data_IF_852910610638
#
_entry.id   IF_852910610638
#
_cell.length_a   1.000
_cell.length_b   1.000
_cell.length_c   1.000
_cell.angle_alpha   90.00
_cell.angle_beta   90.00
_cell.angle_gamma   90.00
#
_symmetry.space_group_name_H-M   'P 1'
#
loop_
_entity.id
_entity.type
_entity.pdbx_description
1 polymer ?
#
# COMPACT_ATOMS: atom_id res chain seq x y z
N UNK A 1 -14.03 7.61 -15.81
CA UNK A 1 -12.59 7.63 -15.82
C UNK A 1 -11.40 6.18 -16.15
N UNK A 2 -10.29 6.65 -16.31
CA UNK A 2 -9.70 5.71 -16.93
C UNK A 2 -9.43 4.93 -15.78
N UNK A 3 -8.45 3.52 -16.17
CA UNK A 3 -8.86 2.66 -14.97
C UNK A 3 -6.54 2.29 -15.45
N UNK A 4 -5.98 3.03 -14.55
CA UNK A 4 -4.20 3.22 -14.47
C UNK A 4 -4.04 1.37 -13.86
N UNK A 5 -4.30 0.78 -13.20
CA UNK A 5 -4.14 -0.17 -12.57
C UNK A 5 -5.40 -1.33 -12.49
N UNK A 6 -5.15 -2.39 -13.03
CA UNK A 6 -6.19 -2.83 -12.85
C UNK A 6 -5.58 -4.93 -12.88
N UNK A 7 -5.81 -5.21 -11.51
CA UNK A 7 -5.73 -6.90 -10.58
C UNK A 7 -6.47 -7.77 -10.77
N UNK A 8 -6.48 -8.61 -11.31
CA UNK A 8 -7.32 -9.90 -11.03
C UNK A 8 -6.45 -11.35 -10.87
N UNK A 9 -7.30 -11.46 -9.87
CA UNK A 9 -7.04 -13.04 -8.89
C UNK A 9 -5.65 -12.69 -8.25
N UNK A 10 -4.66 -11.41 -7.72
CA UNK A 10 -3.49 -11.63 -7.79
C UNK A 10 -3.39 -12.71 -6.00
N UNK A 11 -2.81 -13.65 -6.58
CA UNK A 11 -1.79 -14.22 -5.76
C UNK A 11 -0.72 -14.33 -4.99
N UNK A 12 0.07 -14.48 -4.08
CA UNK A 12 1.31 -14.13 -3.70
C UNK A 12 1.56 -15.83 -2.41
N UNK A 13 2.36 -16.22 -2.94
CA UNK A 13 2.72 -17.75 -2.12
C UNK A 13 3.96 -17.51 -1.67
N UNK A 14 4.33 -17.65 -0.29
CA UNK A 14 5.68 -18.01 -0.33
C UNK A 14 6.50 -19.30 0.34
N UNK A 15 6.89 -20.31 0.01
CA UNK A 15 7.23 -21.75 -0.08
C UNK A 15 7.87 -21.87 1.39
N UNK A 16 7.71 -22.53 2.56
CA UNK A 16 8.11 -22.44 3.46
C UNK A 16 8.66 -24.19 3.18
N UNK A 17 9.99 -23.82 3.20
CA UNK A 17 10.98 -24.84 3.78
C UNK A 17 11.91 -25.47 4.89
N UNK A 18 11.76 -26.85 4.80
CA UNK A 18 12.43 -27.27 6.15
C UNK A 18 14.11 -28.41 5.42
N UNK A 19 14.47 -28.65 6.30
CA UNK A 19 15.49 -29.50 6.53
C UNK A 19 16.92 -29.23 5.87
N UNK A 20 17.98 -30.14 5.26
CA UNK A 20 19.08 -29.73 4.70
C UNK A 20 18.89 -30.10 3.06
N UNK A 21 17.84 -30.87 3.00
CA UNK A 21 17.56 -30.49 1.28
C UNK A 21 16.78 -29.13 1.01
N UNK A 22 16.11 -28.19 1.62
CA UNK A 22 15.31 -27.68 1.45
C UNK A 22 13.72 -27.80 1.00
N UNK A 23 13.26 -29.43 1.59
CA UNK A 23 12.50 -29.35 0.89
C UNK A 23 11.29 -29.21 1.49
N UNK A 24 10.48 -28.44 0.12
CA UNK A 24 8.90 -27.87 0.86
C UNK A 24 8.18 -28.57 1.64
N UNK A 25 7.78 -28.16 2.84
CA UNK A 25 6.55 -28.46 3.56
C UNK A 25 5.13 -27.42 3.88
N UNK A 26 5.34 -26.39 2.98
CA UNK A 26 3.97 -25.55 3.17
C UNK A 26 4.46 -24.48 2.24
N UNK A 27 3.04 -23.32 2.70
CA UNK A 27 3.55 -21.89 1.88
C UNK A 27 2.46 -21.10 2.54
N UNK A 28 2.91 -19.62 2.67
CA UNK A 28 2.42 -18.84 3.50
C UNK A 28 2.14 -17.87 2.02
N UNK A 29 0.09 -17.81 2.36
CA UNK A 29 -0.58 -17.23 1.76
C UNK A 29 -0.43 -15.68 1.91
N UNK A 30 0.57 -15.27 0.95
CA UNK A 30 0.68 -13.35 1.67
C UNK A 30 -0.51 -12.80 1.39
N UNK A 31 -0.91 -13.12 -0.53
CA UNK A 31 -2.07 -12.54 -1.41
C UNK A 31 -2.92 -13.86 -1.89
N UNK A 32 -4.00 -13.47 -1.71
CA UNK A 32 -4.75 -14.50 -2.15
C UNK A 32 -6.39 -14.03 -2.73
N UNK A 33 -5.96 -14.24 -4.29
CA UNK A 33 -7.26 -13.72 -5.30
C UNK A 33 -7.71 -12.44 -5.35
N UNK A 34 -6.70 -11.52 -4.98
CA UNK A 34 -7.24 -10.13 -4.94
C UNK A 34 -7.56 -9.37 -5.70
N UNK A 35 -8.71 -9.13 -6.02
CA UNK A 35 -8.82 -8.36 -7.18
C UNK A 35 -8.99 -6.63 -6.80
N UNK A 36 -8.56 -5.88 -7.74
CA UNK A 36 -9.03 -4.40 -7.64
C UNK A 36 -8.31 -3.48 -8.59
N UNK A 37 -9.25 -2.55 -8.59
CA UNK A 37 -8.93 -1.34 -9.88
C UNK A 37 -8.66 -0.14 -9.37
N UNK A 38 -7.82 0.56 -9.96
CA UNK A 38 -7.46 1.84 -9.25
C UNK A 38 -7.19 2.54 -10.72
N UNK A 39 -7.92 4.33 -10.55
CA UNK A 39 -8.09 5.06 -11.29
C UNK A 39 -7.46 6.21 -11.37
N UNK A 40 -7.29 6.46 -12.68
CA UNK A 40 -6.03 8.04 -13.10
C UNK A 40 -6.25 9.09 -12.21
N UNK A 41 -4.97 9.70 -11.24
CA UNK A 41 -5.61 10.73 -10.69
C UNK A 41 -5.95 10.00 -9.49
N UNK A 42 -6.32 8.73 -8.75
CA UNK A 42 -7.28 8.28 -7.68
C UNK A 42 -6.33 7.92 -6.66
N UNK A 43 -6.53 7.95 -5.08
CA UNK A 43 -5.79 7.29 -3.99
C UNK A 43 -6.20 6.27 -3.39
N UNK A 44 -6.00 5.18 -3.67
CA UNK A 44 -6.51 4.02 -2.73
C UNK A 44 -5.89 4.01 -1.88
N UNK A 45 -6.68 3.83 -0.10
CA UNK A 45 -6.17 3.37 0.76
C UNK A 45 -6.19 1.66 0.68
N UNK A 46 -5.08 0.95 1.31
CA UNK A 46 -5.22 -0.33 1.68
C UNK A 46 -5.26 -0.50 3.08
N UNK A 47 -5.66 -0.65 3.96
CA UNK A 47 -6.02 -0.65 5.33
C UNK A 47 -5.98 -2.34 6.02
N UNK A 48 -5.38 -2.50 7.13
CA UNK A 48 -5.50 -4.05 7.72
C UNK A 48 -4.67 -3.74 8.82
N UNK A 49 -4.44 -5.27 9.50
CA UNK A 49 -3.91 -5.27 10.48
C UNK A 49 -2.41 -5.81 9.92
N UNK A 50 -1.30 -5.76 10.94
CA UNK A 50 -0.01 -6.11 10.38
C UNK A 50 0.09 -7.27 10.19
N UNK A 51 0.96 -7.86 8.69
CA UNK A 51 1.43 -9.49 8.03
C UNK A 51 0.07 -9.59 7.12
N UNK A 52 -0.81 -9.15 7.28
CA UNK A 52 -2.44 -9.11 6.84
C UNK A 52 -2.20 -9.37 4.60
N UNK A 53 -0.73 -8.73 4.73
CA UNK A 53 -0.56 -9.19 2.68
C UNK A 53 -0.26 -7.51 2.22
N UNK A 54 -0.65 -6.31 2.95
CA UNK A 54 -0.53 -4.84 2.24
C UNK A 54 0.45 -4.54 1.46
N UNK A 55 1.97 -4.92 2.04
CA UNK A 55 3.05 -4.75 1.64
C UNK A 55 3.17 -5.38 0.58
N UNK A 56 2.95 -6.21 0.71
CA UNK A 56 2.81 -8.07 -0.39
C UNK A 56 2.17 -7.48 -2.04
N UNK A 57 1.26 -7.20 -1.42
CA UNK A 57 -0.07 -6.84 -3.15
C UNK A 57 0.85 -5.19 -3.55
N UNK A 58 1.03 -4.47 -3.05
CA UNK A 58 1.81 -3.14 -3.34
C UNK A 58 3.21 -3.74 -3.69
N UNK A 59 3.92 -4.63 -3.41
CA UNK A 59 4.96 -4.90 -3.94
C UNK A 59 5.27 -5.68 -5.44
N UNK A 60 3.65 -6.65 -5.32
CA UNK A 60 3.62 -7.62 -6.53
C UNK A 60 3.08 -6.42 -7.52
N UNK A 61 2.53 -5.11 -7.01
CA UNK A 61 2.16 -4.27 -8.39
C UNK A 61 2.90 -3.39 -9.16
N UNK A 62 4.09 -2.97 -8.47
CA UNK A 62 4.89 -2.45 -8.75
C UNK A 62 6.28 -3.49 -9.67
N UNK A 63 5.67 -4.76 -9.42
CA UNK A 63 6.98 -5.92 -10.05
C UNK A 63 8.50 -6.08 -9.51
N UNK A 64 8.20 -5.89 -7.75
CA UNK A 64 9.41 -6.13 -6.78
C UNK A 64 9.61 -7.73 -6.68
N UNK A 65 8.05 -8.07 -6.50
CA UNK A 65 7.97 -9.27 -6.01
C UNK A 65 6.85 -9.85 -7.46
N UNK A 66 7.28 -10.85 -7.92
CA UNK A 66 6.54 -12.01 -8.54
C UNK A 66 5.00 -12.33 -8.32
N UNK A 67 4.10 -11.91 -8.39
CA UNK A 67 2.93 -12.99 -8.46
C UNK A 67 2.91 -14.14 -8.51
N UNK A 68 2.32 -15.36 -8.02
CA UNK A 68 2.64 -16.75 -7.98
C UNK A 68 1.29 -16.86 -8.96
N UNK A 69 0.30 -16.28 -8.83
CA UNK A 69 -1.15 -16.30 -10.01
C UNK A 69 -1.90 -15.02 -10.29
N UNK A 70 -2.46 -14.59 -11.29
CA UNK A 70 -3.44 -13.43 -11.53
C UNK A 70 -2.85 -12.92 -12.55
N UNK A 71 -3.41 -11.96 -12.77
CA UNK A 71 -3.02 -11.11 -13.80
C UNK A 71 -2.72 -8.90 -13.28
N UNK A 72 -1.84 -8.30 -13.36
CA UNK A 72 -2.08 -6.89 -13.38
C UNK A 72 -1.47 -6.45 -14.58
N UNK A 73 -2.11 -4.99 -14.98
CA UNK A 73 -2.28 -4.15 -15.81
C UNK A 73 -1.64 -3.10 -15.51
N UNK A 74 -0.89 -2.41 -16.21
CA UNK A 74 -1.12 -0.92 -16.19
C UNK A 74 -0.99 -0.14 -17.30
N UNK A 75 -2.40 0.58 -17.56
CA UNK A 75 -3.01 0.93 -18.86
C UNK A 75 -2.70 -0.09 -20.04
N UNK A 76 -3.67 -1.08 -19.49
CA UNK A 76 -4.24 -2.39 -20.35
C UNK A 76 -2.75 -3.12 -20.76
N UNK A 77 -1.47 -2.79 -20.19
CA UNK A 77 -0.42 -3.63 -20.41
C UNK A 77 0.04 -4.59 -19.41
N UNK A 78 0.01 -5.73 -19.80
CA UNK A 78 0.17 -7.01 -18.74
C UNK A 78 1.39 -6.90 -18.31
N UNK A 79 1.40 -7.19 -16.82
CA UNK A 79 2.81 -6.80 -15.83
C UNK A 79 3.69 -8.61 -15.73
N UNK A 80 2.36 -9.28 -15.65
CA UNK A 80 2.69 -10.74 -15.15
C UNK A 80 3.53 -11.19 -16.11
N UNK A 81 4.93 -11.89 -16.15
CA UNK A 81 5.49 -12.90 -16.76
C UNK A 81 5.59 -11.69 -18.21
N UNK A 82 5.65 -10.55 -18.12
CA UNK A 82 5.80 -9.67 -19.33
C UNK A 82 7.65 -9.51 -19.33
N UNK A 83 7.79 -9.07 -20.48
CA UNK A 83 9.55 -9.25 -20.68
C UNK A 83 10.18 -8.18 -20.44
N UNK A 84 11.36 -8.11 -20.00
CA UNK A 84 12.14 -7.52 -19.42
C UNK A 84 11.74 -5.87 -19.84
N UNK A 85 12.17 -5.94 -20.80
CA UNK A 85 12.24 -4.60 -21.68
C UNK A 85 10.52 -4.11 -21.10
N UNK A 86 9.49 -4.72 -21.22
CA UNK A 86 8.44 -4.08 -20.59
C UNK A 86 8.22 -3.75 -19.59
N UNK A 87 8.43 -4.49 -18.99
CA UNK A 87 8.59 -4.38 -17.38
C UNK A 87 10.00 -3.30 -16.47
N UNK A 88 10.76 -3.06 -17.33
CA UNK A 88 11.93 -1.71 -17.31
C UNK A 88 11.04 -0.49 -17.66
N UNK A 89 10.26 -0.31 -18.44
CA UNK A 89 9.67 0.94 -19.39
C UNK A 89 8.71 1.27 -18.44
N UNK A 90 7.69 0.48 -17.64
CA UNK A 90 6.39 0.49 -16.93
C UNK A 90 6.96 0.58 -15.37
N UNK A 91 8.22 0.41 -14.75
CA UNK A 91 8.85 0.84 -13.58
C UNK A 91 9.53 2.59 -13.88
N UNK A 92 9.83 2.68 -14.90
CA UNK A 92 9.56 4.38 -15.09
C UNK A 92 8.14 5.16 -14.07
N UNK A 93 7.25 4.65 -14.36
CA UNK A 93 6.29 5.07 -14.31
C UNK A 93 5.71 4.73 -13.16
N UNK A 94 6.07 3.80 -12.39
CA UNK A 94 5.38 3.16 -11.32
C UNK A 94 6.52 2.78 -10.40
N UNK A 95 6.59 3.84 -9.08
CA UNK A 95 7.31 4.01 -8.34
C UNK A 95 6.97 3.67 -6.91
N UNK A 96 7.68 3.56 -5.74
CA UNK A 96 7.39 3.50 -4.23
C UNK A 96 8.37 4.07 -3.50
N UNK A 97 7.48 4.00 -2.32
CA UNK A 97 7.44 4.79 -1.16
C UNK A 97 8.34 4.05 0.05
N UNK A 98 8.99 3.51 0.59
CA UNK A 98 8.63 2.75 1.83
C UNK A 98 8.74 2.99 2.68
N UNK A 99 8.37 2.05 3.59
CA UNK A 99 7.83 2.30 5.09
C UNK A 99 8.63 3.02 5.85
N UNK A 100 10.22 2.20 5.82
CA UNK A 100 11.73 2.44 6.45
C UNK A 100 12.44 3.15 5.99
N UNK A 101 12.25 4.93 6.43
CA UNK A 101 13.59 5.68 5.62
C UNK A 101 14.90 5.87 5.59
N UNK A 102 14.82 4.57 7.08
CA UNK A 102 17.01 4.36 7.23
C UNK A 102 17.05 3.46 5.99
N UNK A 103 16.20 2.52 6.23
CA UNK A 103 16.61 1.13 5.18
C UNK A 103 16.24 1.37 3.89
N UNK A 104 15.40 2.89 3.49
CA UNK A 104 15.09 3.00 1.91
C UNK A 104 16.50 3.45 1.13
N UNK A 105 17.55 4.37 1.74
CA UNK A 105 18.50 5.00 1.48
C UNK A 105 19.68 4.00 1.70
N UNK A 106 20.35 4.27 0.59
CA UNK A 106 22.01 3.55 0.60
C UNK A 106 22.61 4.26 1.87
N UNK A 107 23.07 4.22 2.82
CA UNK A 107 23.74 4.58 3.74
C UNK A 107 25.60 5.32 2.74
N UNK A 108 25.81 4.36 1.90
CA UNK A 108 27.40 4.79 1.72
C UNK A 108 27.15 6.06 0.24
N UNK A 109 26.14 6.48 0.10
CA UNK A 109 25.43 7.39 -0.92
C UNK A 109 25.06 8.51 -0.25
N UNK A 110 25.63 10.06 -1.00
CA UNK A 110 25.00 11.40 -0.59
C UNK A 110 23.85 11.38 -1.18
N UNK A 111 22.84 12.48 -0.54
CA UNK A 111 21.51 12.62 -1.34
C UNK A 111 21.96 12.79 -2.63
N UNK A 112 22.77 13.54 -3.32
CA UNK A 112 23.22 13.82 -4.61
C UNK A 112 23.16 12.54 -5.41
N UNK A 113 24.10 11.49 -5.39
CA UNK A 113 23.88 10.37 -5.37
C UNK A 113 22.66 9.84 -5.68
N UNK A 114 21.98 9.62 -4.68
CA UNK A 114 20.95 8.82 -4.53
C UNK A 114 19.87 9.58 -5.79
N UNK A 115 19.76 10.88 -5.37
CA UNK A 115 19.03 11.00 -6.54
C UNK A 115 19.29 11.09 -7.96
N UNK A 116 20.21 11.39 -7.97
CA UNK A 116 21.35 11.14 -9.87
C UNK A 116 20.91 9.67 -9.85
N UNK A 117 21.39 8.60 -9.24
CA UNK A 117 20.94 7.12 -9.68
C UNK A 117 19.90 7.35 -10.53
N UNK A 118 18.86 7.29 -9.99
CA UNK A 118 17.61 7.00 -11.16
C UNK A 118 17.58 7.32 -12.69
N UNK A 119 18.11 8.93 -12.59
CA UNK A 119 17.84 9.58 -13.95
C UNK A 119 19.23 8.72 -14.82
N UNK A 120 20.08 8.54 -14.04
CA UNK A 120 21.41 7.97 -14.61
C UNK A 120 21.22 6.57 -15.75
N UNK A 121 20.42 5.52 -14.69
CA UNK A 121 19.94 4.44 -14.96
C UNK A 121 18.84 4.62 -15.75
N UNK A 122 17.98 5.34 -15.56
CA UNK A 122 17.10 5.06 -16.85
C UNK A 122 17.24 6.23 -18.02
N UNK A 123 18.25 6.75 -18.04
CA UNK A 123 18.52 7.66 -19.35
C UNK A 123 17.37 8.83 -19.67
N UNK A 124 16.63 9.53 -18.81
CA UNK A 124 15.41 10.47 -18.77
C UNK A 124 16.04 11.30 -19.16
N UNK A 125 16.71 12.07 -19.18
CA UNK A 125 17.18 13.19 -19.26
C UNK A 125 18.74 13.16 -19.95
N UNK A 126 19.43 14.32 -20.48
CA UNK A 126 20.49 14.59 -20.85
C UNK A 126 21.26 14.76 -19.03
N UNK A 127 22.81 14.53 -19.02
CA UNK A 127 23.56 14.82 -18.16
C UNK A 127 23.72 15.90 -18.14
N UNK A 128 23.76 16.85 -19.00
CA UNK A 128 23.84 18.49 -18.78
C UNK A 128 22.58 18.91 -17.29
N UNK A 129 21.09 18.01 -17.73
CA UNK A 129 20.08 18.56 -16.78
C UNK A 129 20.03 18.22 -15.94
N UNK A 130 20.65 17.46 -15.33
CA UNK A 130 20.61 16.55 -13.89
C UNK A 130 20.62 16.91 -12.81
N UNK A 131 21.64 18.23 -12.76
CA UNK A 131 22.06 19.24 -11.40
C UNK A 131 20.63 19.80 -11.46
N UNK A 132 19.78 20.77 -12.86
CA UNK A 132 18.80 21.06 -12.64
C UNK A 132 17.54 20.34 -12.12
N UNK A 133 17.39 19.28 -13.06
CA UNK A 133 16.25 18.56 -12.00
C UNK A 133 16.61 17.79 -10.54
N UNK A 134 17.81 17.42 -9.99
CA UNK A 134 17.59 17.39 -8.49
C UNK A 134 17.45 18.83 -7.91
N UNK A 135 17.85 20.11 -8.57
CA UNK A 135 16.81 21.31 -7.56
C UNK A 135 15.69 21.39 -7.63
N UNK A 136 15.01 20.91 -8.39
CA UNK A 136 13.56 20.83 -8.81
C UNK A 136 12.96 19.80 -7.69
N UNK A 137 14.07 18.61 -7.26
CA UNK A 137 13.19 17.80 -6.51
C UNK A 137 13.63 17.73 -5.29
N UNK A 138 14.51 18.56 -5.04
CA UNK A 138 14.68 19.51 -3.62
C UNK A 138 13.47 20.23 -3.27
N UNK A 139 12.89 21.29 -4.14
CA UNK A 139 12.28 22.07 -4.00
C UNK A 139 11.00 21.50 -4.02
N UNK A 140 10.36 20.62 -4.68
CA UNK A 140 9.22 20.35 -4.86
C UNK A 140 9.13 19.22 -2.97
N UNK A 141 10.25 18.84 -2.50
CA UNK A 141 9.93 18.52 -1.14
C UNK A 141 9.96 19.36 -0.30
N UNK A 142 10.83 20.47 -0.14
CA UNK A 142 10.80 21.41 0.75
C UNK A 142 12.23 21.25 1.35
N UNK A 143 13.26 20.71 0.67
CA UNK A 143 14.93 20.81 1.00
C UNK A 143 15.42 21.35 0.39
N UNK A 144 16.47 22.17 1.26
CA UNK A 144 17.00 22.98 0.82
C UNK A 144 18.76 22.28 0.07
N UNK A 145 19.24 22.55 -1.12
CA UNK A 145 20.30 21.99 -1.79
C UNK A 145 21.25 21.61 -1.34
N UNK A 146 22.23 22.99 0.02
CA UNK A 146 23.12 22.61 0.36
C UNK A 146 23.20 21.42 1.06
N UNK A 147 22.25 20.19 1.10
CA UNK A 147 22.21 19.08 1.45
C UNK A 147 23.10 18.13 0.71
N UNK A 148 23.11 18.59 -0.33
CA UNK A 148 23.22 17.49 -2.19
C UNK A 148 24.40 16.94 -1.27
N UNK A 149 25.31 17.15 -0.59
CA UNK A 149 26.90 16.29 -0.36
C UNK A 149 26.75 15.26 1.42
N UNK A 150 26.19 15.75 1.46
CA UNK A 150 25.36 15.07 3.03
C UNK A 150 24.91 13.49 2.71
N UNK A 151 25.27 12.97 3.84
CA UNK A 151 24.59 11.31 3.92
C UNK A 151 23.83 10.95 4.60
N UNK A 152 22.85 10.29 4.44
CA UNK A 152 21.29 9.92 4.87
C UNK A 152 21.41 9.75 6.89
N UNK A 153 22.66 9.23 7.52
CA UNK A 153 22.82 9.37 8.90
C UNK A 153 23.11 10.46 9.27
N UNK A 154 22.78 11.72 8.58
CA UNK A 154 22.87 13.47 9.11
C UNK A 154 21.83 13.73 9.23
N UNK A 155 20.53 13.14 8.70
CA UNK A 155 19.27 13.64 8.81
C UNK A 155 18.32 12.95 9.94
N UNK A 156 17.21 13.95 10.08
CA UNK A 156 16.01 13.24 10.92
C UNK A 156 15.43 12.61 10.15
N UNK A 157 14.07 11.92 10.46
CA UNK A 157 13.25 10.68 9.89
C UNK A 157 12.63 11.53 8.97
N UNK A 158 12.30 12.60 9.07
CA UNK A 158 11.04 13.16 8.28
C UNK A 158 11.96 13.52 7.40
N UNK A 159 13.45 14.29 7.04
CA UNK A 159 14.13 15.00 6.31
C UNK A 159 14.57 13.42 5.35
N UNK A 160 14.74 12.67 5.91
CA UNK A 160 15.14 10.92 4.67
C UNK A 160 13.67 10.71 4.36
N UNK A 161 12.79 10.78 5.04
CA UNK A 161 11.79 10.24 4.23
C UNK A 161 11.15 11.48 3.05
N UNK A 162 11.21 12.68 2.60
CA UNK A 162 11.69 13.94 1.84
C UNK A 162 12.41 13.80 0.69
N UNK A 163 13.68 12.82 0.98
CA UNK A 163 14.68 12.10 0.27
C UNK A 163 14.16 11.18 -0.70
N UNK A 164 13.35 10.65 0.08
CA UNK A 164 12.78 8.81 0.10
C UNK A 164 11.40 8.83 -1.43
N UNK A 165 10.78 10.57 -1.37
CA UNK A 165 10.14 10.68 -1.95
C UNK A 165 10.60 11.82 -3.17
N UNK A 166 11.42 12.49 -2.96
CA UNK A 166 12.02 13.13 -3.69
C UNK A 166 12.67 12.33 -4.93
N UNK A 167 13.67 11.05 -4.22
CA UNK A 167 13.96 10.24 -5.34
C UNK A 167 12.92 9.48 -6.16
N UNK A 168 11.41 9.22 -5.72
CA UNK A 168 10.49 8.50 -6.18
C UNK A 168 9.95 9.02 -7.57
N UNK A 169 10.03 10.69 -7.20
CA UNK A 169 9.44 11.54 -8.39
C UNK A 169 10.54 11.87 -9.35
N UNK A 170 11.56 11.31 -9.41
CA UNK A 170 12.80 11.47 -10.41
C UNK A 170 12.29 11.07 -11.42
N UNK A 171 12.00 10.53 -11.62
CA UNK A 171 11.47 9.57 -13.27
C UNK A 171 10.03 9.80 -13.88
N UNK A 172 9.44 10.97 -12.76
CA UNK A 172 8.00 11.55 -13.12
C UNK A 172 6.82 10.19 -13.46
N UNK A 173 6.85 9.59 -12.23
CA UNK A 173 6.07 8.67 -11.99
C UNK A 173 4.28 9.05 -12.39
N UNK A 174 3.80 7.95 -12.57
CA UNK A 174 2.25 8.16 -12.67
C UNK A 174 1.50 7.75 -11.97
N UNK A 175 1.91 6.94 -11.14
CA UNK A 175 1.62 5.62 -9.88
C UNK A 175 2.58 5.07 -9.28
N UNK A 176 2.38 5.73 -7.64
CA UNK A 176 3.00 5.52 -6.68
C UNK A 176 2.69 4.57 -5.70
N UNK A 177 3.18 3.47 -5.13
CA UNK A 177 2.76 2.67 -4.08
C UNK A 177 3.23 3.30 -2.51
N UNK A 178 2.66 3.83 -1.73
CA UNK A 178 3.16 4.48 -0.50
C UNK A 178 2.90 3.52 0.57
N UNK A 179 4.13 2.78 0.77
CA UNK A 179 4.06 1.32 1.59
C UNK A 179 4.45 1.82 3.33
N UNK A 180 3.55 2.27 3.70
CA UNK A 180 2.99 2.87 5.19
C UNK A 180 4.19 4.12 5.22
N UNK A 181 4.28 4.87 4.24
CA UNK A 181 5.35 6.25 4.24
C UNK A 181 5.39 7.22 5.87
N UNK A 182 4.81 6.85 6.75
CA UNK A 182 4.27 8.08 7.90
C UNK A 182 4.71 7.19 9.35
N UNK A 183 4.54 6.28 9.36
CA UNK A 183 4.77 5.38 10.61
C UNK A 183 5.59 5.08 11.20
N UNK A 184 6.84 4.96 10.98
CA UNK A 184 8.33 5.15 11.89
C UNK A 184 8.20 6.66 11.85
N UNK A 185 7.61 7.98 11.89
CA UNK A 185 7.46 9.56 11.78
C UNK A 185 6.90 9.74 13.36
N UNK A 186 7.14 11.19 13.70
CA UNK A 186 6.40 11.74 14.78
C UNK A 186 5.10 12.56 14.12
N UNK A 187 4.21 12.37 15.00
CA UNK A 187 2.65 12.63 14.64
C UNK A 187 3.09 14.21 13.91
N UNK A 188 3.98 15.30 14.50
CA UNK A 188 3.84 16.57 13.79
C UNK A 188 4.40 16.24 12.47
N UNK A 189 5.38 15.39 12.33
CA UNK A 189 6.07 15.20 10.74
C UNK A 189 5.17 14.07 10.09
N UNK A 190 4.71 13.27 10.86
CA UNK A 190 3.60 12.61 9.85
C UNK A 190 2.40 13.64 8.86
N UNK A 191 2.02 14.53 9.58
CA UNK A 191 1.07 15.88 9.24
C UNK A 191 1.52 16.31 7.78
N UNK A 192 3.15 16.57 8.22
CA UNK A 192 4.10 17.38 6.82
C UNK A 192 4.42 16.51 5.96
N UNK A 193 4.13 15.26 5.91
CA UNK A 193 4.45 14.58 5.15
C UNK A 193 3.12 13.67 4.45
N UNK A 194 2.16 14.09 4.92
CA UNK A 194 0.74 13.53 4.37
C UNK A 194 0.26 14.76 3.84
N UNK A 195 0.57 16.13 4.00
CA UNK A 195 0.05 17.16 3.39
C UNK A 195 1.31 17.28 1.85
N UNK A 196 2.58 17.33 2.17
CA UNK A 196 3.10 17.06 1.15
C UNK A 196 2.79 16.15 -0.11
N UNK A 197 2.64 14.83 0.10
CA UNK A 197 1.84 13.78 -0.42
C UNK A 197 0.22 14.06 -1.40
N UNK A 198 -0.35 14.95 -0.45
CA UNK A 198 -1.62 15.48 -0.75
C UNK A 198 -1.27 16.57 -2.14
N UNK A 199 -0.46 17.35 -1.97
CA UNK A 199 -0.14 18.57 -2.65
C UNK A 199 0.66 18.47 -3.93
N UNK A 200 1.62 17.13 -3.73
CA UNK A 200 2.44 16.42 -5.15
C UNK A 200 1.29 15.97 -6.00
N UNK A 201 0.10 14.89 -5.36
CA UNK A 201 -0.84 14.36 -6.03
C UNK A 201 -1.38 15.34 -7.06
N UNK A 202 -1.89 16.68 -6.19
CA UNK A 202 -2.64 17.64 -7.68
C UNK A 202 -1.78 18.33 -7.99
N UNK A 203 -0.50 18.63 -7.72
CA UNK A 203 0.14 19.52 -8.62
C UNK A 203 0.87 18.51 -9.81
N UNK A 204 0.76 17.15 -9.57
CA UNK A 204 1.87 16.62 -10.82
C UNK A 204 0.49 15.19 -11.33
N UNK A 205 -0.75 15.60 -10.51
CA UNK A 205 -1.86 14.69 -11.16
C UNK A 205 -1.78 12.59 -10.78
N UNK A 206 -0.82 12.35 -10.07
CA UNK A 206 -0.74 11.39 -9.86
C UNK A 206 -1.55 10.31 -8.99
N UNK A 207 -1.20 9.13 -9.19
CA UNK A 207 -2.40 7.97 -8.30
C UNK A 207 -1.57 7.56 -7.68
N UNK A 208 -2.14 7.01 -6.65
CA UNK A 208 -1.50 6.25 -5.24
C UNK A 208 -2.23 5.14 -4.97
N UNK A 209 -1.47 4.02 -4.24
CA UNK A 209 -2.18 3.40 -3.58
C UNK A 209 -1.10 3.50 -2.22
N UNK A 210 -2.16 3.68 -1.36
CA UNK A 210 -1.44 4.16 0.46
C UNK A 210 -1.89 3.06 1.05
N UNK A 211 -0.76 2.77 1.36
CA UNK A 211 -0.51 1.46 2.66
C UNK A 211 -0.52 2.07 3.92
N UNK A 212 -1.37 1.78 4.64
CA UNK A 212 -1.14 2.03 6.56
C UNK A 212 -2.31 1.12 7.08
N UNK A 213 -1.76 1.41 8.21
CA UNK A 213 -2.64 0.65 9.35
C UNK A 213 -3.16 1.73 10.15
N UNK A 214 -3.13 3.16 9.94
CA UNK A 214 -3.44 4.51 10.46
C UNK A 214 -4.66 4.92 9.89
N UNK A 215 -6.18 4.16 10.61
CA UNK A 215 -6.96 4.54 9.31
C UNK A 215 -7.65 6.00 9.43
N UNK A 216 -7.07 6.96 10.56
CA UNK A 216 -7.73 8.39 10.61
C UNK A 216 -6.92 8.64 9.33
N UNK A 217 -5.43 8.49 9.25
CA UNK A 217 -4.37 8.56 8.35
C UNK A 217 -4.69 8.68 6.53
N UNK A 218 -5.67 7.21 6.80
CA UNK A 218 -6.48 6.85 5.70
C UNK A 218 -7.44 7.68 5.03
N UNK A 219 -8.02 7.82 6.08
CA UNK A 219 -9.46 8.57 5.96
C UNK A 219 -9.10 9.79 4.86
N UNK A 220 -8.13 10.93 5.85
CA UNK A 220 -7.38 12.00 5.19
C UNK A 220 -6.86 11.85 3.54
N UNK A 221 -6.61 11.16 3.24
CA UNK A 221 -5.98 11.15 2.23
C UNK A 221 -6.51 10.54 0.92
N UNK A 222 -7.27 9.37 1.22
CA UNK A 222 -7.69 8.17 0.23
C UNK A 222 -9.14 8.67 -0.45
N UNK A 223 -9.34 8.59 -1.65
CA UNK A 223 -10.74 8.79 -2.06
C UNK A 223 -11.72 7.05 -2.22
N UNK A 224 -11.08 6.20 -1.96
CA UNK A 224 -11.73 5.00 -1.88
C UNK A 224 -10.68 3.89 -0.32
N UNK A 225 -11.43 3.28 -0.19
CA UNK A 225 -10.51 2.68 0.98
C UNK A 225 -10.75 0.79 0.57
N UNK A 226 -10.05 0.24 0.65
CA UNK A 226 -9.87 -1.35 0.35
C UNK A 226 -9.55 -2.08 1.87
N UNK A 227 -9.97 -2.87 2.63
CA UNK A 227 -10.19 -3.04 3.73
C UNK A 227 -9.27 -4.95 3.29
N UNK A 228 -8.23 -5.19 4.15
CA UNK A 228 -7.49 -6.31 3.28
C UNK A 228 -7.56 -7.40 5.44
N UNK A 229 -7.69 -8.46 4.60
CA UNK A 229 -7.35 -9.23 5.98
C UNK A 229 -6.86 -10.56 5.35
N UNK A 230 -6.05 -11.16 6.07
CA UNK A 230 -5.62 -12.38 5.63
C UNK A 230 -5.01 -13.14 3.96
N UNK A 231 -4.68 -11.89 3.32
CA UNK A 231 -4.29 -11.60 2.31
C UNK A 231 -5.55 -11.92 1.09
N UNK A 232 -6.72 -11.43 1.31
CA UNK A 232 -7.88 -10.93 0.87
C UNK A 232 -8.85 -9.70 1.52
N UNK A 233 -9.20 -8.76 0.12
CA UNK A 233 -10.03 -8.31 0.17
C UNK A 233 -11.30 -8.07 0.66
N UNK A 234 -11.88 -7.81 1.96
CA UNK A 234 -12.85 -8.07 2.40
C UNK A 234 -14.11 -7.17 2.56
N UNK A 235 -13.50 -5.91 1.90
CA UNK A 235 -14.67 -4.61 1.65
C UNK A 235 -13.57 -3.27 1.21
N UNK A 236 -15.00 -3.01 0.13
CA UNK A 236 -14.28 -1.56 -0.20
C UNK A 236 -15.06 -0.99 -0.86
N UNK A 237 -14.91 0.11 -0.62
CA UNK A 237 -15.85 1.50 -0.26
C UNK A 237 -15.25 2.74 -0.71
N UNK A 238 -16.18 3.58 -0.92
CA UNK A 238 -15.64 5.34 -1.18
C UNK A 238 -15.76 5.47 -0.02
N UNK A 239 -14.35 6.76 0.71
CA UNK A 239 -13.77 6.89 1.77
C UNK A 239 -14.99 6.76 3.12
N UNK A 240 -16.01 8.11 2.29
CA UNK A 240 -17.43 8.45 3.29
C UNK A 240 -18.32 7.48 3.90
N UNK A 241 -18.52 6.43 2.65
CA UNK A 241 -19.08 5.53 3.03
C UNK A 241 -18.44 4.46 3.70
N UNK A 242 -17.62 4.02 3.52
CA UNK A 242 -17.11 3.00 5.02
C UNK A 242 -16.49 3.77 6.26
N UNK A 243 -16.54 4.99 6.09
CA UNK A 243 -16.35 4.81 7.85
C UNK A 243 -17.59 5.18 8.40
N UNK A 244 -18.81 5.74 7.25
CA UNK A 244 -20.56 6.12 7.99
C UNK A 244 -20.70 4.86 8.06
N UNK A 245 -20.81 3.56 6.81
CA UNK A 245 -21.71 2.37 6.84
C UNK A 245 -20.88 1.15 6.62
N UNK A 246 -19.82 0.86 7.72
CA UNK A 246 -19.11 -0.33 7.24
C UNK A 246 -19.94 -1.86 7.29
N UNK A 247 -19.86 -2.72 6.50
CA UNK A 247 -20.67 -3.63 6.04
C UNK A 247 -20.00 -5.18 6.88
N UNK A 248 -18.59 -5.09 6.41
CA UNK A 248 -17.85 -5.81 7.25
C UNK A 248 -17.73 -6.04 8.66
N UNK A 249 -17.90 -7.17 9.16
CA UNK A 249 -17.61 -6.99 11.30
C UNK A 249 -16.22 -6.83 11.36
N UNK A 250 -15.15 -6.86 10.42
CA UNK A 250 -13.44 -6.68 10.96
C UNK A 250 -13.48 -4.93 10.11
N UNK A 251 -14.11 -4.92 9.37
CA UNK A 251 -14.11 -3.30 9.05
C UNK A 251 -14.95 -2.53 9.84
N UNK A 252 -16.25 -3.13 10.43
CA UNK A 252 -16.12 -2.63 11.58
C UNK A 252 -15.54 -2.51 13.04
N UNK A 253 -15.15 -3.25 13.49
CA UNK A 253 -13.81 -3.68 14.71
C UNK A 253 -12.72 -2.88 14.25
N UNK A 254 -12.18 -2.34 13.03
CA UNK A 254 -10.76 -1.89 13.13
C UNK A 254 -11.14 -0.45 13.30
N UNK A 255 -12.43 -0.09 12.83
CA UNK A 255 -13.28 1.27 13.05
C UNK A 255 -13.38 2.09 14.15
N UNK A 256 -13.95 1.13 14.50
CA UNK A 256 -14.58 0.93 16.34
C UNK A 256 -13.20 1.26 17.05
N UNK A 257 -11.95 0.73 16.30
CA UNK A 257 -10.65 1.53 17.38
C UNK A 257 -10.23 2.57 17.17
N UNK A 258 -10.62 3.58 15.90
CA UNK A 258 -10.02 4.89 15.77
C UNK A 258 -10.74 6.05 16.60
N UNK A 259 -9.93 6.67 17.75
CA UNK A 259 -9.94 7.53 18.13
C UNK A 259 -10.96 8.74 17.69
N UNK A 260 -11.87 8.83 18.39
CA UNK A 260 -12.92 10.19 18.04
C UNK A 260 -12.37 11.19 19.34
N UNK A 261 -11.78 12.45 18.45
CA UNK A 261 -11.86 13.53 18.86
C UNK A 261 -13.41 14.00 19.95
N UNK A 262 -14.16 13.45 20.62
CA UNK A 262 -15.15 13.80 21.37
C UNK A 262 -14.98 13.68 22.71
N UNK A 263 -15.11 14.39 23.51
CA UNK A 263 -15.03 14.94 24.98
C UNK A 263 -16.30 13.72 25.44
N UNK A 264 -17.34 13.52 25.33
CA UNK A 264 -18.14 12.46 25.16
C UNK A 264 -17.80 11.02 24.58
N UNK A 265 -16.97 10.68 24.05
CA UNK A 265 -17.16 9.67 23.17
C UNK A 265 -16.84 8.50 24.51
N UNK A 266 -18.01 7.08 23.99
CA UNK A 266 -18.21 6.33 24.98
C UNK A 266 -16.67 5.41 24.81
N UNK A 267 -16.35 5.27 25.57
CA UNK A 267 -15.08 4.10 25.47
C UNK A 267 -15.81 2.98 25.27
N UNK A 268 -16.95 2.39 25.46
CA UNK A 268 -17.73 1.42 25.86
C UNK A 268 -18.52 0.56 24.72
N UNK A 269 -17.91 1.71 23.51
CA UNK A 269 -18.11 1.15 21.42
C UNK A 269 -17.18 0.15 20.96
N UNK A 270 -16.01 0.45 21.87
CA UNK A 270 -14.95 -0.62 21.14
C UNK A 270 -15.26 -1.92 20.98
N UNK A 271 -15.36 -2.76 19.44
CA UNK A 271 -15.31 -3.73 19.56
C UNK A 271 -14.01 -4.15 19.37
N UNK A 272 -13.84 -5.13 20.52
CA UNK A 272 -12.42 -5.90 20.74
C UNK A 272 -12.21 -7.25 19.94
N UNK A 273 -11.53 -7.37 18.82
CA UNK A 273 -11.39 -8.65 18.47
C UNK A 273 -10.66 -9.62 19.38
N UNK A 274 -11.18 -10.93 19.52
CA UNK A 274 -10.66 -11.76 20.37
C UNK A 274 -9.81 -12.58 19.33
N UNK A 275 -9.02 -13.04 19.86
CA UNK A 275 -7.67 -14.20 19.47
C UNK A 275 -6.72 -13.28 18.61
N UNK A 276 -5.48 -14.25 18.06
CA UNK A 276 -5.22 -13.62 17.70
C UNK A 276 -4.92 -13.77 15.72
N UNK A 277 -4.30 -12.77 15.29
CA UNK A 277 -4.62 -12.78 13.43
C UNK A 277 -3.81 -14.81 13.42
N UNK A 278 -5.16 -15.41 12.89
CA UNK A 278 -4.63 -16.92 12.55
C UNK A 278 -3.39 -16.89 11.16
N UNK A 279 -2.79 -18.13 11.34
CA UNK A 279 -1.47 -18.46 10.72
C UNK A 279 -1.92 -18.08 9.21
N UNK A 280 -1.08 -17.16 8.48
CA UNK A 280 -1.27 -17.73 6.99
C UNK A 280 -0.73 -18.38 6.20
N UNK A 281 -0.36 -19.42 7.07
CA UNK A 281 0.34 -20.61 6.73
C UNK A 281 -0.68 -21.82 6.50
N UNK A 282 -1.78 -21.69 7.85
CA UNK A 282 -2.89 -22.27 7.54
C UNK A 282 -3.98 -21.80 7.93
N UNK A 283 -4.76 -21.06 6.61
CA UNK A 283 -5.77 -20.36 7.25
C UNK A 283 -7.13 -20.86 7.10
N UNK A 284 -8.19 -20.43 7.93
CA UNK A 284 -9.20 -20.95 8.28
C UNK A 284 -9.91 -21.60 7.04
N UNK A 285 -10.23 -22.78 6.92
CA UNK A 285 -11.20 -22.66 6.09
C UNK A 285 -13.12 -21.84 5.71
N UNK A 286 -13.44 -21.86 4.34
CA UNK A 286 -14.21 -20.81 4.58
C UNK A 286 -14.36 -19.26 4.52
N UNK A 287 -15.18 -18.16 5.18
CA UNK A 287 -14.51 -17.16 5.12
C UNK A 287 -13.45 -17.13 6.50
N UNK A 288 -12.24 -16.42 6.01
CA UNK A 288 -11.13 -16.65 6.88
C UNK A 288 -11.38 -15.80 8.10
N UNK A 289 -12.40 -14.83 8.26
CA UNK A 289 -12.62 -13.76 9.51
C UNK A 289 -13.58 -14.97 10.77
N UNK A 290 -14.33 -15.73 10.06
CA UNK A 290 -14.91 -16.81 11.12
C UNK A 290 -14.43 -16.85 12.23
N UNK A 291 -13.44 -16.61 12.62
CA UNK A 291 -12.79 -17.50 14.27
C UNK A 291 -12.46 -16.71 14.72
N UNK A 292 -12.90 -14.69 14.57
CA UNK A 292 -12.71 -13.59 15.27
C UNK A 292 -14.01 -13.17 15.44
N UNK A 293 -14.90 -13.53 14.51
CA UNK A 293 -16.25 -12.70 14.24
C UNK A 293 -17.30 -12.85 15.15
N UNK A 294 -17.80 -11.85 16.06
CA UNK A 294 -18.84 -12.10 17.14
C UNK A 294 -19.90 -12.37 16.33
N UNK A 295 -20.34 -12.34 14.72
CA UNK A 295 -21.17 -12.66 14.01
C UNK A 295 -21.44 -14.36 13.78
N UNK A 296 -19.89 -15.02 13.68
CA UNK A 296 -19.91 -16.31 12.65
C UNK A 296 -21.01 -17.26 12.98
N UNK A 297 -21.25 -17.54 11.71
CA UNK A 297 -22.22 -18.84 11.74
C UNK A 297 -21.51 -20.05 10.81
N UNK A 298 -22.91 -21.20 11.44
CA UNK A 298 -22.43 -22.73 10.17
C UNK A 298 -21.84 -22.38 9.28
N UNK A 299 -22.37 -21.96 8.28
CA UNK A 299 -21.67 -21.27 7.21
C UNK A 299 -20.64 -20.87 6.50
N UNK A 300 -20.51 -20.19 7.47
CA UNK A 300 -18.82 -19.45 7.84
C UNK A 300 -17.73 -19.86 7.83
N UNK A 301 -17.91 -21.16 8.48
CA UNK A 301 -16.59 -22.29 8.72
C UNK A 301 -16.57 -23.26 7.73
N UNK A 302 -17.29 -23.23 6.71
CA UNK A 302 -17.51 -24.18 5.53
C UNK A 302 -17.12 -23.68 3.95
N UNK A 303 -17.99 -22.19 3.85
CA UNK A 303 -17.75 -21.43 2.86
C UNK A 303 -17.42 -20.48 2.50
N UNK A 304 -16.63 -20.00 1.69
CA UNK A 304 -15.73 -18.56 1.32
C UNK A 304 -17.39 -17.58 1.63
N UNK A 305 -17.34 -16.58 1.80
CA UNK A 305 -18.52 -15.43 1.04
C UNK A 305 -18.28 -15.09 0.03
N UNK A 306 -19.09 -14.92 -0.76
CA UNK A 306 -19.08 -14.31 -2.08
C UNK A 306 -18.91 -12.80 -2.13
N UNK A 307 -18.06 -12.11 -3.16
CA UNK A 307 -17.77 -10.26 -2.97
C UNK A 307 -18.87 -10.07 -3.72
N UNK A 308 -19.83 -9.31 -2.72
CA UNK A 308 -20.56 -8.36 -3.45
C UNK A 308 -20.80 -7.48 -3.47
N UNK A 309 -21.29 -6.54 -4.71
CA UNK A 309 -21.96 -4.86 -5.15
C UNK A 309 -23.16 -4.81 -3.71
N UNK A 310 -22.87 -4.13 -3.16
CA UNK A 310 -24.19 -3.74 -1.83
C UNK A 310 -24.90 -2.55 -2.15
N UNK A 311 -24.40 -1.46 -2.61
CA UNK A 311 -24.11 -0.55 -3.33
C UNK A 311 -23.33 0.50 -4.30
N UNK A 312 -23.27 1.17 -5.06
CA UNK A 312 -22.82 1.83 -6.27
C UNK A 312 -21.09 1.93 -5.39
N UNK A 313 -20.19 0.91 -6.25
CA UNK A 313 -18.92 1.24 -5.64
C UNK A 313 -18.62 0.99 -4.18
N UNK A 314 -20.07 0.14 -3.19
CA UNK A 314 -19.51 -0.70 -2.15
C UNK A 314 -19.28 -2.15 -2.26
N UNK A 315 -18.26 -3.04 -1.97
CA UNK A 315 -18.31 -4.07 -2.29
C UNK A 315 -17.65 -4.67 -0.62
N UNK A 316 -18.32 -6.00 -0.79
CA UNK A 316 -18.12 -6.73 0.76
C UNK A 316 -17.91 -8.12 1.02
N UNK A 317 -17.71 -8.65 1.22
CA UNK A 317 -17.11 -10.36 1.41
C UNK A 317 -17.65 -10.78 2.75
N UNK A 318 -18.86 -10.88 2.79
CA UNK A 318 -19.80 -11.50 4.21
C UNK A 318 -21.00 -12.42 4.46
N UNK A 319 -20.75 -13.60 4.50
CA UNK A 319 -22.35 -14.14 4.37
C UNK A 319 -23.67 -13.33 5.28
N UNK A 320 -23.42 -12.34 6.48
CA UNK A 320 -24.36 -11.61 6.58
C UNK A 320 -25.07 -10.42 5.40
N UNK A 321 -24.59 -10.70 4.24
CA UNK A 321 -24.87 -9.72 3.21
C UNK A 321 -25.98 -10.47 2.23
N UNK A 322 -25.89 -11.61 2.58
CA UNK A 322 -25.97 -12.65 1.46
C UNK A 322 -28.42 -12.31 1.69
#
# INVERSE_FOLDING_TARGET
MNKLIKIKGLSKEFPIKKGFFNKQVGAIYAVNNVNLEIHNGETVGLVGESGCGKSTTGRCIIGLTNPTAGSIKYNEIELVNADNKIIKSCRKKMQIIFQNPYSSLNPRMTVKKTLEEPLIIHKTIPKSEINNRISELLDMVGLNPNILNRYPHEFSGGQRQRIGIARALALKPEFIVADEPVSALDLSIQAQIINLLQDLKKELGLTYLFISHDLGVVRYVSDRVAVMYLGEIVELAPVDLLYSNPQHPYTKALLSAVPVPSPNSNLSKRILLQGDLPNPANPPKGCKFHTRCNYSMEICKTQDPEYKELEKGHFAKCHLLS
#
